data_IF_614239559764
#
_entry.id   IF_614239559764
#
_cell.length_a   1.000
_cell.length_b   1.000
_cell.length_c   1.000
_cell.angle_alpha   90.00
_cell.angle_beta   90.00
_cell.angle_gamma   90.00
#
_symmetry.space_group_name_H-M   'P 1'
#
loop_
_entity.id
_entity.type
_entity.pdbx_description
1 polymer ?
#
# COMPACT_ATOMS: atom_id res chain seq x y z
N UNK A 1 29.91 -11.43 -16.51
CA UNK A 1 29.42 -11.39 -17.64
C UNK A 1 27.76 -10.50 -17.41
N UNK A 2 26.99 -10.87 -16.39
CA UNK A 2 25.59 -10.24 -16.09
C UNK A 2 25.91 -9.40 -15.55
N UNK A 3 27.44 -8.53 -14.90
CA UNK A 3 27.37 -6.88 -14.19
C UNK A 3 27.72 -6.37 -15.58
N UNK A 4 28.26 -6.47 -16.83
CA UNK A 4 28.60 -6.14 -17.96
C UNK A 4 27.52 -5.46 -18.58
N UNK A 5 26.54 -6.78 -18.78
CA UNK A 5 25.17 -6.09 -19.49
C UNK A 5 24.00 -5.37 -18.60
N UNK A 6 24.57 -5.58 -17.42
CA UNK A 6 23.58 -4.68 -16.75
C UNK A 6 24.18 -3.35 -16.98
N UNK A 7 25.41 -3.00 -16.77
CA UNK A 7 26.16 -1.58 -16.63
C UNK A 7 25.70 -0.92 -18.23
N UNK A 8 25.95 -1.99 -19.12
CA UNK A 8 25.78 -1.71 -20.97
C UNK A 8 24.14 -1.32 -21.02
N UNK A 9 23.13 -2.14 -20.43
CA UNK A 9 21.95 -1.42 -20.24
C UNK A 9 21.48 -0.22 -19.77
N UNK A 10 22.33 0.55 -18.87
CA UNK A 10 21.97 1.41 -18.25
C UNK A 10 22.88 2.51 -18.72
N UNK A 11 23.86 2.01 -20.12
CA UNK A 11 24.22 3.25 -20.44
C UNK A 11 23.50 3.11 -22.20
N UNK A 12 22.75 2.52 -22.38
CA UNK A 12 21.71 2.45 -23.58
C UNK A 12 20.68 2.70 -23.41
N UNK A 13 20.19 2.53 -22.26
CA UNK A 13 17.99 2.54 -22.28
C UNK A 13 18.35 3.44 -20.65
N UNK A 14 19.24 3.90 -19.85
CA UNK A 14 19.38 4.72 -18.53
C UNK A 14 18.09 5.75 -19.06
N UNK A 15 17.76 6.13 -19.92
CA UNK A 15 16.73 7.12 -19.84
C UNK A 15 15.43 6.39 -20.10
N UNK A 16 15.27 5.75 -20.80
CA UNK A 16 14.12 4.32 -20.81
C UNK A 16 13.88 4.10 -19.43
N UNK A 17 14.90 3.74 -19.02
CA UNK A 17 14.64 3.11 -17.14
C UNK A 17 13.87 3.99 -16.66
N UNK A 18 14.19 5.34 -16.43
CA UNK A 18 13.53 5.88 -15.53
C UNK A 18 12.47 6.72 -15.75
N UNK A 19 11.75 6.84 -17.12
CA UNK A 19 10.69 6.58 -17.61
C UNK A 19 9.95 5.76 -17.02
N UNK A 20 10.26 4.22 -17.26
CA UNK A 20 9.53 3.16 -16.53
C UNK A 20 9.18 3.07 -15.25
N UNK A 21 10.18 3.62 -14.82
CA UNK A 21 10.41 3.67 -13.24
C UNK A 21 9.19 5.04 -12.49
N UNK A 22 9.60 5.77 -13.53
CA UNK A 22 8.04 6.92 -12.97
C UNK A 22 6.76 6.54 -13.18
N UNK A 23 6.29 5.79 -14.32
CA UNK A 23 5.26 5.31 -14.77
C UNK A 23 4.93 4.44 -13.50
N UNK A 24 5.79 3.29 -13.19
CA UNK A 24 5.23 2.61 -12.46
C UNK A 24 5.23 3.04 -11.23
N UNK A 25 5.76 4.17 -10.64
CA UNK A 25 6.01 5.15 -9.48
C UNK A 25 4.45 5.71 -9.49
N UNK A 26 4.35 6.41 -10.84
CA UNK A 26 2.98 6.93 -10.67
C UNK A 26 1.85 6.11 -10.97
N UNK A 27 1.67 4.83 -11.44
CA UNK A 27 0.68 4.12 -11.20
C UNK A 27 0.34 3.57 -9.58
N UNK A 28 1.59 3.55 -9.22
CA UNK A 28 1.08 2.64 -7.54
C UNK A 28 0.74 3.82 -7.21
N UNK A 29 1.32 5.20 -6.94
CA UNK A 29 0.69 6.40 -6.62
C UNK A 29 -0.20 6.61 -6.67
N UNK A 30 -0.85 6.62 -7.95
CA UNK A 30 -2.59 6.75 -7.96
C UNK A 30 -3.49 6.20 -7.48
N UNK A 31 -3.12 4.80 -7.37
CA UNK A 31 -3.75 3.53 -6.95
C UNK A 31 -4.03 3.67 -5.45
N UNK A 32 -2.66 3.85 -4.67
CA UNK A 32 -2.78 4.53 -3.56
C UNK A 32 -3.44 5.46 -2.81
N UNK A 33 -3.65 6.66 -3.34
CA UNK A 33 -4.21 7.48 -2.96
C UNK A 33 -6.26 7.32 -3.19
N UNK A 34 -6.49 6.62 -4.29
CA UNK A 34 -8.00 6.50 -4.12
C UNK A 34 -8.04 5.38 -3.33
N UNK A 35 -7.24 4.54 -3.00
CA UNK A 35 -7.96 3.57 -1.96
C UNK A 35 -7.49 4.11 -0.72
N UNK A 36 -6.55 5.36 -0.01
CA UNK A 36 -6.86 5.97 0.71
C UNK A 36 -8.27 7.14 1.05
N UNK A 37 -8.60 7.52 0.09
CA UNK A 37 -9.94 7.91 0.12
C UNK A 37 -10.95 7.00 0.13
N UNK A 38 -10.98 5.97 -0.17
CA UNK A 38 -11.90 4.56 -0.07
C UNK A 38 -11.23 3.99 1.60
N UNK A 39 -10.72 3.55 1.42
CA UNK A 39 -10.30 2.78 2.66
C UNK A 39 -10.45 3.73 4.22
N UNK A 40 -9.79 4.73 4.59
CA UNK A 40 -9.60 5.24 5.41
C UNK A 40 -10.98 5.55 6.23
N UNK A 41 -11.92 6.14 4.93
CA UNK A 41 -13.76 6.57 5.39
C UNK A 41 -14.00 5.47 5.87
N UNK A 42 -14.12 3.89 5.12
CA UNK A 42 -14.81 2.99 5.48
C UNK A 42 -14.51 2.06 6.70
N UNK A 43 -12.91 2.42 6.76
CA UNK A 43 -12.37 2.02 8.16
C UNK A 43 -13.12 2.64 9.07
N UNK A 44 -13.29 4.03 9.32
CA UNK A 44 -13.54 4.36 10.53
C UNK A 44 -15.12 4.21 10.58
N UNK A 45 -15.73 4.51 9.48
CA UNK A 45 -17.46 4.26 9.50
C UNK A 45 -17.27 2.48 10.27
N UNK A 46 -16.54 1.46 9.95
CA UNK A 46 -16.57 0.01 9.90
C UNK A 46 -16.36 0.05 11.86
N UNK A 47 -15.05 0.77 11.86
CA UNK A 47 -15.29 0.90 13.48
C UNK A 47 -15.87 1.49 14.38
N UNK A 48 -16.83 2.67 13.64
CA UNK A 48 -17.79 2.60 14.73
C UNK A 48 -19.53 2.19 14.76
N UNK A 49 -19.64 1.31 13.43
CA UNK A 49 -21.18 0.53 13.51
C UNK A 49 -20.64 -1.30 13.54
N UNK A 50 -20.69 -2.17 14.44
CA UNK A 50 -20.47 -3.64 14.72
C UNK A 50 -20.67 -4.38 13.08
N UNK A 51 -22.12 -4.19 12.64
CA UNK A 51 -22.67 -4.82 11.93
C UNK A 51 -21.65 -4.10 10.64
N UNK A 52 -21.36 -3.13 9.85
CA UNK A 52 -20.38 -2.04 8.93
C UNK A 52 -19.15 -3.26 9.18
N UNK A 53 -18.19 -3.35 10.58
CA UNK A 53 -17.36 -4.23 10.78
C UNK A 53 -17.23 -5.65 10.07
N UNK A 54 -18.10 -6.09 10.54
CA UNK A 54 -18.52 -7.62 10.52
C UNK A 54 -17.98 -7.99 8.73
N UNK A 55 -18.98 -6.69 8.32
CA UNK A 55 -18.97 -7.16 6.57
C UNK A 55 -17.97 -6.46 5.78
N UNK A 56 -17.68 -5.90 6.26
CA UNK A 56 -15.87 -5.15 6.00
C UNK A 56 -14.91 -5.93 5.95
N UNK A 57 -14.39 -6.66 7.31
CA UNK A 57 -13.92 -7.85 7.55
C UNK A 57 -14.52 -8.66 6.79
N UNK A 58 -15.55 -9.39 6.15
CA UNK A 58 -16.03 -10.35 5.78
C UNK A 58 -15.32 -10.11 4.20
N UNK A 59 -15.71 -9.02 3.52
CA UNK A 59 -15.51 -8.47 2.09
C UNK A 59 -14.04 -8.74 1.66
N UNK A 60 -13.55 -7.92 3.25
CA UNK A 60 -11.43 -7.49 2.88
C UNK A 60 -10.66 -8.74 2.90
N UNK A 61 -11.67 -9.92 3.69
CA UNK A 61 -10.85 -11.04 3.37
C UNK A 61 -10.76 -12.06 2.28
N UNK A 62 -12.30 -11.94 1.71
CA UNK A 62 -12.75 -12.23 0.65
C UNK A 62 -11.48 -12.12 -0.83
N UNK A 63 -12.16 -10.64 -0.48
CA UNK A 63 -10.68 -9.67 -1.45
C UNK A 63 -9.01 -10.78 -2.03
N UNK A 64 -8.42 -10.69 -0.13
CA UNK A 64 -7.46 -11.47 -0.09
C UNK A 64 -6.95 -12.58 -0.48
N UNK A 65 -8.36 -13.58 -0.81
CA UNK A 65 -7.83 -14.82 -2.14
C UNK A 65 -8.21 -14.85 -3.32
N UNK A 66 -8.75 -13.10 -3.63
CA UNK A 66 -8.61 -13.64 -5.44
C UNK A 66 -6.77 -12.71 -5.73
N UNK A 67 -6.30 -14.26 -6.65
CA UNK A 67 -4.92 -14.07 -6.88
C UNK A 67 -4.93 -12.29 -7.64
N UNK A 68 -3.63 -11.49 -7.30
CA UNK A 68 -3.95 -10.29 -8.36
C UNK A 68 -4.43 -10.34 -9.61
N UNK A 69 -3.12 -11.17 -9.75
CA UNK A 69 -3.23 -11.21 -12.04
C UNK A 69 -4.55 -12.20 -12.28
N UNK A 70 -5.28 -13.17 -11.46
CA UNK A 70 -6.47 -13.28 -11.38
C UNK A 70 -7.41 -11.83 -11.96
N UNK A 71 -7.31 -11.04 -10.74
CA UNK A 71 -8.37 -9.78 -10.30
C UNK A 71 -8.00 -8.79 -12.09
N UNK A 72 -6.45 -8.92 -12.00
CA UNK A 72 -6.50 -7.83 -13.23
C UNK A 72 -7.41 -8.32 -14.77
N UNK A 73 -7.22 -9.95 -15.23
CA UNK A 73 -7.70 -10.15 -16.02
C UNK A 73 -9.28 -10.44 -16.10
N UNK A 74 -10.21 -10.66 -14.98
CA UNK A 74 -11.34 -10.42 -14.41
C UNK A 74 -11.95 -8.99 -15.21
N UNK A 75 -11.11 -8.18 -14.95
CA UNK A 75 -11.41 -6.91 -15.60
C UNK A 75 -11.18 -6.32 -17.33
N UNK A 76 -10.64 -7.61 -18.05
CA UNK A 76 -10.16 -7.12 -19.04
C UNK A 76 -11.62 -7.48 -20.05
N UNK A 77 -12.58 -8.22 -19.93
CA UNK A 77 -13.97 -8.22 -20.88
C UNK A 77 -15.24 -6.92 -20.49
N UNK A 78 -14.81 -6.39 -19.35
CA UNK A 78 -15.60 -5.25 -18.97
C UNK A 78 -15.34 -4.32 -19.23
N UNK A 79 -13.91 -3.49 -18.85
CA UNK A 79 -13.31 -1.92 -19.13
C UNK A 79 -12.01 -2.02 -20.29
N UNK A 80 -11.73 -2.82 -20.85
CA UNK A 80 -10.79 -3.66 -21.64
C UNK A 80 -9.32 -3.96 -21.09
N UNK A 81 -8.39 -3.57 -21.76
CA UNK A 81 -6.82 -2.89 -21.56
C UNK A 81 -6.44 -1.81 -21.18
N UNK A 82 -5.37 -1.71 -20.43
CA UNK A 82 -4.07 -0.64 -20.19
C UNK A 82 -4.26 -0.11 -18.74
N UNK A 83 -4.49 0.99 -18.63
CA UNK A 83 -4.06 2.10 -17.25
C UNK A 83 -5.13 1.44 -16.16
N UNK A 84 -6.84 2.24 -16.96
CA UNK A 84 -8.08 2.10 -15.94
C UNK A 84 -8.00 0.73 -15.34
N UNK A 85 -8.63 -0.56 -16.20
CA UNK A 85 -8.66 -1.49 -15.47
C UNK A 85 -7.12 -1.85 -14.18
N UNK A 86 -5.99 -1.73 -14.82
CA UNK A 86 -4.84 -2.13 -14.12
C UNK A 86 -5.13 -1.07 -12.26
N UNK A 87 -5.57 0.36 -12.08
CA UNK A 87 -5.94 1.09 -11.60
C UNK A 87 -6.91 0.72 -10.85
N UNK A 88 -7.68 0.55 -11.17
CA UNK A 88 -8.92 -0.43 -10.42
C UNK A 88 -8.59 -1.90 -9.46
N UNK A 89 -8.18 -2.71 -10.56
CA UNK A 89 -7.55 -3.67 -9.41
C UNK A 89 -6.45 -3.06 -8.13
N UNK A 90 -5.88 -2.51 -8.63
CA UNK A 90 -4.81 -2.03 -7.52
C UNK A 90 -5.24 -1.52 -6.70
N UNK A 91 -6.23 -0.52 -6.58
CA UNK A 91 -7.49 0.01 -5.83
C UNK A 91 -8.19 -1.46 -4.82
N UNK A 92 -8.15 -2.20 -5.40
CA UNK A 92 -9.30 -3.43 -4.61
C UNK A 92 -8.83 -4.03 -3.97
N UNK A 93 -6.71 -4.29 -3.99
CA UNK A 93 -5.94 -4.97 -3.09
C UNK A 93 -5.34 -3.69 -2.54
N UNK A 94 -5.47 -2.51 -2.55
CA UNK A 94 -4.83 -1.69 -1.36
C UNK A 94 -5.76 -1.25 -0.23
N UNK A 95 -6.98 -1.62 -0.53
CA UNK A 95 -8.35 -0.99 0.67
C UNK A 95 -8.35 -1.80 1.39
N UNK A 96 -8.10 -3.22 1.25
CA UNK A 96 -8.09 -4.09 2.64
C UNK A 96 -6.93 -4.19 3.86
N UNK A 97 -6.04 -3.73 3.19
CA UNK A 97 -4.75 -2.91 4.57
C UNK A 97 -5.04 -2.04 5.11
N UNK A 98 -5.10 -0.84 4.37
CA UNK A 98 -5.70 0.23 4.83
C UNK A 98 -6.94 0.24 5.50
N UNK A 99 -8.12 -0.27 5.05
CA UNK A 99 -9.16 -0.64 6.15
C UNK A 99 -8.74 -1.16 7.56
N UNK A 100 -8.48 -2.21 7.06
CA UNK A 100 -8.54 -3.30 8.47
C UNK A 100 -7.40 -2.46 9.59
N UNK A 101 -6.07 -1.84 8.90
CA UNK A 101 -5.24 -1.51 10.04
C UNK A 101 -6.15 0.07 10.73
N UNK A 102 -6.99 0.59 9.88
CA UNK A 102 -7.44 1.96 10.45
C UNK A 102 -8.82 0.92 11.45
N UNK A 103 -9.32 -0.03 11.09
CA UNK A 103 -10.37 -0.24 12.07
C UNK A 103 -9.52 -0.93 13.62
N UNK A 104 -8.28 -1.86 13.52
CA UNK A 104 -7.85 -2.08 14.47
C UNK A 104 -6.82 -0.74 15.14
N UNK A 105 -6.49 0.43 14.45
CA UNK A 105 -6.23 1.58 15.44
C UNK A 105 -6.99 2.14 16.42
N UNK A 106 -8.30 2.22 15.54
CA UNK A 106 -9.42 3.06 16.18
C UNK A 106 -9.40 2.04 17.48
N UNK A 107 -10.11 0.69 17.37
CA UNK A 107 -10.37 -0.15 18.17
C UNK A 107 -9.00 -0.27 19.55
N UNK A 108 -7.31 0.02 18.98
CA UNK A 108 -6.63 -0.17 20.32
C UNK A 108 -6.71 0.83 20.74
N UNK A 109 -7.24 2.02 20.69
CA UNK A 109 -7.17 3.13 21.19
C UNK A 109 -7.66 2.91 23.10
N UNK A 110 -7.01 3.47 24.17
CA UNK A 110 -7.27 2.40 25.27
C UNK A 110 -8.71 3.42 25.71
N UNK A 111 -9.48 3.06 26.08
CA UNK A 111 -11.15 3.64 26.39
C UNK A 111 -10.95 4.75 27.53
N UNK A 112 -10.06 3.89 28.88
CA UNK A 112 -9.49 5.41 29.76
C UNK A 112 -9.20 6.58 29.02
N UNK A 113 -8.45 6.93 28.17
CA UNK A 113 -8.28 7.75 28.04
C UNK A 113 -9.53 8.78 27.14
N UNK A 114 -10.65 8.07 26.61
CA UNK A 114 -11.63 8.63 25.77
C UNK A 114 -12.86 9.33 27.11
N UNK A 115 -12.85 8.39 28.43
CA UNK A 115 -13.16 8.94 29.37
C UNK A 115 -12.65 9.73 30.17
N UNK A 116 -11.16 10.11 30.44
CA UNK A 116 -10.40 11.19 30.84
C UNK A 116 -10.90 11.99 29.74
N UNK A 117 -10.96 12.48 28.65
CA UNK A 117 -11.26 13.49 27.49
C UNK A 117 -12.74 13.80 27.76
N UNK A 118 -13.84 12.85 27.62
CA UNK A 118 -15.12 13.05 27.82
C UNK A 118 -15.35 14.05 29.42
N UNK A 119 -14.48 13.45 30.43
CA UNK A 119 -15.06 14.02 31.91
C UNK A 119 -13.92 15.35 31.87
N UNK A 120 -12.92 15.99 31.21
CA UNK A 120 -12.43 17.67 30.63
C UNK A 120 -13.28 18.28 29.52
N UNK A 121 -14.40 17.52 29.31
CA UNK A 121 -15.22 18.37 29.11
C UNK A 121 -15.11 18.65 27.70
N UNK A 122 -14.17 17.31 26.92
CA UNK A 122 -14.03 17.32 25.27
C UNK A 122 -14.92 16.92 24.22
N UNK A 123 -15.58 17.79 23.05
CA UNK A 123 -16.38 17.53 22.13
C UNK A 123 -16.19 15.75 21.38
N UNK A 124 -17.17 14.96 21.14
CA UNK A 124 -16.62 14.22 20.34
C UNK A 124 -15.80 14.09 19.28
N UNK A 125 -15.46 15.57 18.87
CA UNK A 125 -14.53 15.95 17.16
C UNK A 125 -13.26 15.75 18.44
N UNK A 126 -13.68 17.02 19.42
CA UNK A 126 -12.39 17.20 19.99
C UNK A 126 -11.53 15.92 20.55
N UNK A 127 -12.58 14.65 20.45
CA UNK A 127 -11.65 13.45 21.12
C UNK A 127 -11.41 12.58 20.07
N UNK A 128 -12.02 12.50 18.95
CA UNK A 128 -11.68 12.04 17.58
C UNK A 128 -9.80 12.69 17.53
N UNK A 129 -9.99 14.03 16.87
CA UNK A 129 -8.77 14.28 16.50
C UNK A 129 -7.52 14.38 16.96
N UNK A 130 -7.93 15.15 18.53
CA UNK A 130 -7.26 15.30 19.56
C UNK A 130 -6.26 13.59 20.63
N UNK A 131 -7.24 13.17 20.42
CA UNK A 131 -7.32 11.57 21.53
C UNK A 131 -6.83 10.64 20.46
N UNK A 132 -8.34 10.57 20.10
CA UNK A 132 -8.89 9.22 18.92
C UNK A 132 -7.61 8.81 17.73
N UNK A 133 -7.86 9.86 17.06
CA UNK A 133 -6.62 9.54 15.69
C UNK A 133 -5.37 10.03 15.86
N UNK A 134 -4.80 10.80 16.88
CA UNK A 134 -3.11 10.34 16.80
C UNK A 134 -3.04 9.12 17.60
N UNK A 135 -3.31 8.46 18.00
CA UNK A 135 -3.33 6.72 19.09
C UNK A 135 -3.21 6.02 18.23
N UNK A 136 -4.49 6.16 17.22
CA UNK A 136 -4.59 5.20 15.86
C UNK A 136 -3.41 5.15 14.66
N UNK A 137 -3.05 5.88 14.51
CA UNK A 137 -2.37 6.53 13.09
C UNK A 137 -1.13 5.84 13.14
N UNK A 138 -0.55 4.79 13.89
CA UNK A 138 0.69 4.25 13.96
C UNK A 138 -0.02 2.98 13.07
N UNK A 139 -1.10 2.34 13.37
CA UNK A 139 -1.96 1.34 12.74
C UNK A 139 -2.27 1.61 11.44
N UNK A 140 -2.43 2.68 11.48
CA UNK A 140 -3.38 3.83 9.57
C UNK A 140 -1.89 3.47 9.34
N UNK A 141 -0.98 4.17 9.64
CA UNK A 141 0.39 3.94 8.97
C UNK A 141 0.86 2.60 8.13
N UNK A 142 1.05 1.83 9.40
CA UNK A 142 1.36 0.60 8.80
C UNK A 142 0.33 0.03 8.17
N UNK A 143 -0.99 0.15 7.62
CA UNK A 143 -1.49 -0.29 6.78
C UNK A 143 -1.39 0.26 5.47
N UNK A 144 -1.52 1.62 5.32
CA UNK A 144 -0.88 2.59 4.63
C UNK A 144 0.30 1.45 3.87
N UNK A 145 1.71 1.55 4.87
CA UNK A 145 2.36 0.64 4.30
C UNK A 145 2.36 -0.40 3.64
N UNK A 146 1.52 -1.47 4.35
CA UNK A 146 1.59 -2.25 3.67
C UNK A 146 0.74 -2.61 2.36
N UNK A 147 -0.52 -1.70 1.65
CA UNK A 147 -0.96 -1.05 0.88
C UNK A 147 -0.24 -0.99 -0.44
N UNK A 148 0.86 0.40 0.24
CA UNK A 148 1.64 0.53 -0.92
C UNK A 148 3.02 -0.65 -1.61
N UNK A 149 3.60 -1.11 -0.41
CA UNK A 149 3.97 -2.54 -0.61
C UNK A 149 3.54 -3.27 -1.72
N UNK A 150 2.09 -3.91 -1.20
CA UNK A 150 1.58 -4.83 -2.32
C UNK A 150 1.34 -4.15 -3.91
N UNK A 151 0.65 -2.90 -3.99
CA UNK A 151 0.68 -2.18 -4.95
C UNK A 151 1.74 -2.01 -6.05
N UNK A 152 2.89 -1.22 -5.24
CA UNK A 152 4.20 -1.74 -5.82
C UNK A 152 4.40 -3.52 -6.68
N UNK A 153 4.40 -4.18 -5.67
CA UNK A 153 4.91 -5.91 -6.29
C UNK A 153 4.08 -6.24 -7.75
N UNK A 154 2.31 -5.65 -7.07
CA UNK A 154 1.31 -6.21 -7.73
C UNK A 154 1.35 -4.86 -9.33
N UNK A 155 1.31 -4.36 -9.27
CA UNK A 155 1.54 -3.37 -10.46
C UNK A 155 2.66 -3.44 -11.52
N UNK A 156 3.87 -4.43 -11.05
CA UNK A 156 4.38 -5.53 -11.86
C UNK A 156 3.95 -6.29 -12.82
N UNK A 157 2.40 -6.98 -12.65
CA UNK A 157 1.53 -7.54 -13.09
C UNK A 157 0.88 -6.69 -13.98
N UNK A 158 0.15 -5.78 -13.83
CA UNK A 158 -0.55 -4.65 -14.47
C UNK A 158 0.49 -4.23 -15.76
N UNK A 159 1.25 -4.75 -16.39
CA UNK A 159 2.24 -4.98 -17.57
C UNK A 159 1.48 -5.77 -18.99
N UNK A 160 0.79 -6.84 -17.91
CA UNK A 160 0.53 -8.10 -18.59
C UNK A 160 -1.23 -7.62 -19.39
N UNK A 161 -1.61 -6.55 -19.31
CA UNK A 161 -2.86 -5.37 -19.14
C UNK A 161 -2.47 -4.50 -20.11
N UNK A 162 -0.71 -4.52 -20.28
CA UNK A 162 -0.73 -2.92 -21.12
C UNK A 162 -0.52 -1.65 -20.09
N UNK A 163 -0.65 -1.66 -19.04
CA UNK A 163 -0.39 -0.57 -18.15
C UNK A 163 1.03 -0.09 -17.90
N UNK A 164 1.93 -0.65 -18.65
CA UNK A 164 3.30 -0.67 -18.41
C UNK A 164 4.16 -0.31 -16.93
N UNK A 165 4.94 -0.15 -16.84
CA UNK A 165 5.67 0.04 -15.77
C UNK A 165 7.10 -1.00 -15.39
N UNK A 166 7.73 -0.79 -14.11
CA UNK A 166 9.03 -2.00 -14.53
C UNK A 166 8.57 -3.51 -14.80
N UNK A 167 7.15 -3.70 -14.60
CA UNK A 167 7.07 -4.92 -15.58
C UNK A 167 6.97 -5.42 -16.51
N UNK A 168 7.53 -4.25 -17.85
CA UNK A 168 7.79 -4.44 -18.66
C UNK A 168 9.19 -5.17 -18.96
N UNK A 169 10.24 -4.59 -17.96
CA UNK A 169 11.48 -5.08 -18.00
C UNK A 169 11.65 -6.62 -17.48
N UNK A 170 11.04 -6.83 -16.22
CA UNK A 170 10.95 -8.31 -16.03
C UNK A 170 10.44 -9.32 -17.28
N UNK A 171 9.53 -8.57 -17.91
CA UNK A 171 8.33 -9.69 -18.64
C UNK A 171 9.34 -9.93 -20.03
N UNK A 172 10.16 -8.93 -20.81
CA UNK A 172 10.94 -8.70 -21.66
C UNK A 172 11.89 -9.72 -21.39
N UNK A 173 12.82 -9.35 -19.81
CA UNK A 173 13.81 -10.14 -19.86
C UNK A 173 13.14 -11.90 -19.91
N UNK A 174 11.84 -12.09 -18.75
CA UNK A 174 11.37 -13.79 -18.72
C UNK A 174 11.28 -13.73 -20.49
N UNK A 175 10.72 -13.07 -21.22
CA UNK A 175 10.65 -13.61 -22.32
C UNK A 175 11.70 -13.91 -23.63
N UNK A 176 12.90 -13.47 -23.49
CA UNK A 176 13.85 -13.26 -23.80
C UNK A 176 15.29 -14.22 -23.10
N UNK A 177 14.96 -14.91 -22.47
CA UNK A 177 15.79 -15.15 -21.00
C UNK A 177 17.32 -14.75 -20.98
N UNK A 178 16.94 -12.91 -20.82
CA UNK A 178 17.46 -12.29 -20.42
C UNK A 178 17.71 -11.83 -19.01
N UNK A 179 18.55 -12.67 -18.23
CA UNK A 179 18.60 -12.73 -16.81
C UNK A 179 18.88 -11.08 -15.49
N UNK A 180 19.92 -10.45 -16.90
CA UNK A 180 20.45 -9.15 -16.68
C UNK A 180 18.85 -8.46 -16.49
N UNK A 181 17.93 -8.19 -17.48
CA UNK A 181 17.02 -7.62 -17.10
C UNK A 181 15.86 -8.24 -16.18
N UNK A 182 15.95 -9.18 -15.63
CA UNK A 182 15.09 -9.78 -14.66
C UNK A 182 15.76 -9.49 -13.50
N UNK A 183 17.03 -9.30 -13.53
CA UNK A 183 17.54 -8.58 -12.03
C UNK A 183 17.52 -7.45 -12.22
N UNK A 184 17.48 -6.31 -13.42
CA UNK A 184 17.23 -4.78 -13.42
C UNK A 184 15.90 -4.29 -12.91
N UNK A 185 14.94 -5.52 -13.17
CA UNK A 185 13.68 -4.68 -13.18
C UNK A 185 12.67 -5.75 -11.83
N UNK A 186 13.24 -6.72 -11.52
CA UNK A 186 12.53 -7.44 -9.93
C UNK A 186 13.62 -6.55 -8.84
N UNK A 187 14.84 -6.09 -9.38
CA UNK A 187 15.71 -5.94 -8.48
C UNK A 187 14.91 -4.35 -7.75
N UNK A 188 14.69 -3.46 -8.92
CA UNK A 188 14.11 -2.37 -9.23
C UNK A 188 12.76 -2.29 -8.31
N UNK A 189 12.45 -3.29 -8.45
CA UNK A 189 10.64 -3.05 -7.60
C UNK A 189 11.17 -3.52 -6.25
N UNK A 190 11.65 -4.53 -5.84
CA UNK A 190 12.29 -4.77 -4.50
C UNK A 190 13.22 -4.16 -3.85
N UNK A 191 14.06 -3.34 -4.50
CA UNK A 191 14.50 -1.98 -3.87
C UNK A 191 13.36 -0.69 -3.79
N UNK A 192 12.07 -1.04 -4.73
CA UNK A 192 11.27 0.76 -4.38
C UNK A 192 10.55 -0.05 -3.22
N UNK A 193 10.43 -1.01 -2.79
CA UNK A 193 9.15 -1.76 -1.88
C UNK A 193 10.14 -1.12 -0.71
N UNK A 194 11.75 -1.76 -0.77
CA UNK A 194 12.10 -1.86 0.37
C UNK A 194 12.59 -0.27 1.01
N UNK A 195 13.14 0.22 0.08
CA UNK A 195 12.93 2.20 0.20
C UNK A 195 11.36 2.19 0.98
N UNK A 196 10.23 1.93 0.49
CA UNK A 196 9.14 2.64 0.72
C UNK A 196 8.72 1.82 2.39
N UNK A 197 8.89 0.93 2.76
CA UNK A 197 9.53 0.14 4.11
C UNK A 197 9.77 1.12 4.92
N UNK A 198 11.16 1.49 5.18
CA UNK A 198 11.45 1.65 5.72
C UNK A 198 11.29 3.59 5.94
N UNK A 199 10.76 4.13 4.56
CA UNK A 199 10.39 5.37 4.88
C UNK A 199 8.81 5.44 5.50
N UNK A 200 8.25 4.62 5.48
CA UNK A 200 7.55 4.40 6.52
C UNK A 200 7.66 3.44 8.06
N UNK A 201 8.39 3.14 8.11
CA UNK A 201 8.92 2.39 9.47
C UNK A 201 9.74 3.79 10.82
N UNK A 202 10.38 4.61 9.84
CA UNK A 202 10.71 5.50 10.14
C UNK A 202 10.08 6.63 10.60
N UNK A 203 8.89 7.00 9.79
CA UNK A 203 7.63 7.79 9.60
C UNK A 203 6.79 7.60 10.95
N UNK A 204 6.31 6.12 11.14
CA UNK A 204 5.84 5.62 12.59
C UNK A 204 7.00 5.86 13.65
N UNK A 205 8.23 5.49 13.43
CA UNK A 205 8.94 6.07 14.89
C UNK A 205 8.96 6.84 14.96
N UNK A 206 8.67 8.02 14.34
CA UNK A 206 8.68 9.56 14.93
C UNK A 206 7.48 9.87 15.50
N UNK A 207 6.48 8.80 15.90
CA UNK A 207 4.88 9.51 16.73
C UNK A 207 5.40 9.53 17.68
N UNK A 208 4.80 10.40 18.50
CA UNK A 208 5.07 10.46 19.56
C UNK A 208 4.80 9.60 20.87
N UNK A 209 3.69 8.78 20.24
CA UNK A 209 3.09 7.40 21.06
C UNK A 209 4.06 6.15 20.99
N UNK A 210 5.27 5.68 19.70
CA UNK A 210 6.17 5.20 19.45
C UNK A 210 7.48 5.06 20.67
N UNK A 211 7.39 6.45 21.05
CA UNK A 211 8.69 6.70 21.60
C UNK A 211 8.38 6.53 22.95
N UNK A 212 6.97 6.56 23.61
CA UNK A 212 6.69 6.30 25.29
C UNK A 212 6.39 4.63 25.27
N UNK A 213 5.65 4.08 24.30
CA UNK A 213 5.90 2.44 23.87
C UNK A 213 7.72 2.08 24.38
N UNK A 214 8.68 2.54 23.59
CA UNK A 214 9.89 2.04 23.85
C UNK A 214 10.60 2.56 25.33
N UNK A 215 10.20 3.54 25.56
CA UNK A 215 10.81 3.65 27.01
C UNK A 215 10.27 3.09 28.18
N UNK A 216 9.29 2.60 28.30
CA UNK A 216 8.51 1.78 28.97
C UNK A 216 8.78 0.76 28.95
N UNK A 217 9.63 -0.52 27.67
CA UNK A 217 10.30 -1.78 28.32
C UNK A 217 11.97 -1.65 28.11
N UNK A 218 12.47 -0.12 28.36
CA UNK A 218 13.99 -0.50 28.36
C UNK A 218 14.13 0.17 30.05
N UNK A 219 13.01 -0.33 30.92
CA UNK A 219 13.20 -0.08 32.13
C UNK A 219 13.34 -2.37 32.78
#
# INVERSE_FOLDING_TARGET
MIIQQIQQYFIEHGKDFVKILGDHIALSGEALMIALVIGLPLGYLSFSNPKLKQVASFCTQGLRVIPSLGLLFILIPFIGVGRLPAIIALVVLAVPPILLNTIVGFNEVPQILIETATGLGMTKWQTLYKVRFPLASPHILNGIKLALIEVIASATLATYIGAGGLGTIIFTGLGLYRYDLLIIGGGSVALLSFISMILFDLLISRLPIEKHKKRKYEI
#
